data_IF_499350366259
#
_entry.id   IF_499350366259
#
_cell.length_a   1.000
_cell.length_b   1.000
_cell.length_c   1.000
_cell.angle_alpha   90.00
_cell.angle_beta   90.00
_cell.angle_gamma   90.00
#
_symmetry.space_group_name_H-M   'P 1'
#
loop_
_entity.id
_entity.type
_entity.pdbx_description
1 polymer ?
#
# COMPACT_ATOMS: atom_id res chain seq x y z
N UNK A 1 -5.37 -12.50 20.73
CA UNK A 1 -5.45 -11.93 19.17
C UNK A 1 -5.72 -12.89 18.51
N UNK A 2 -6.80 -12.80 17.81
CA UNK A 2 -7.01 -13.87 15.96
C UNK A 2 -6.35 -13.49 15.09
N UNK A 3 -5.36 -14.14 15.25
CA UNK A 3 -3.97 -13.93 14.31
C UNK A 3 -4.44 -13.81 12.95
N UNK A 4 -5.48 -14.78 12.01
CA UNK A 4 -6.48 -14.15 11.18
C UNK A 4 -6.88 -13.20 10.83
N UNK A 5 -7.07 -11.93 11.77
CA UNK A 5 -7.75 -10.72 11.36
C UNK A 5 -6.49 -9.80 10.45
N UNK A 6 -5.71 -9.73 10.26
CA UNK A 6 -4.10 -9.35 10.34
C UNK A 6 -3.58 -10.17 8.53
N UNK A 7 -4.23 -10.94 8.14
CA UNK A 7 -4.20 -11.99 7.33
C UNK A 7 -4.35 -11.04 5.90
N UNK A 8 -5.48 -10.91 5.62
CA UNK A 8 -5.99 -9.51 4.91
C UNK A 8 -5.73 -8.65 4.40
N UNK A 9 -5.39 -7.66 5.54
CA UNK A 9 -5.09 -6.20 5.33
C UNK A 9 -2.83 -6.47 4.71
N UNK A 10 -2.35 -7.32 5.40
CA UNK A 10 -1.25 -7.53 5.07
C UNK A 10 -1.28 -8.24 3.74
N UNK A 11 -1.81 -8.73 3.09
CA UNK A 11 -1.79 -9.31 1.76
C UNK A 11 -1.95 -8.48 1.21
N UNK A 12 -2.94 -7.78 1.08
CA UNK A 12 -3.42 -6.50 0.09
C UNK A 12 -1.72 -5.56 -0.08
N UNK A 13 -2.19 -5.43 1.39
CA UNK A 13 -0.73 -4.13 1.24
C UNK A 13 0.71 -4.45 0.22
N UNK A 14 0.71 -5.63 0.46
CA UNK A 14 1.94 -6.37 0.11
C UNK A 14 1.96 -6.51 -1.78
N UNK A 15 0.32 -6.90 -2.26
CA UNK A 15 0.04 -7.05 -3.56
C UNK A 15 0.57 -5.16 -3.74
N UNK A 16 -0.49 -4.85 -3.62
CA UNK A 16 -0.44 -3.03 -3.73
C UNK A 16 1.24 -2.52 -3.84
N UNK A 17 1.69 -3.07 -2.79
CA UNK A 17 3.22 -1.99 -2.65
C UNK A 17 4.05 -2.69 -4.19
N UNK A 18 3.87 -4.56 -4.06
CA UNK A 18 4.05 -5.01 -5.39
C UNK A 18 4.16 -4.09 -6.66
N UNK A 19 2.57 -4.12 -6.58
CA UNK A 19 1.88 -3.43 -7.98
C UNK A 19 2.66 -1.91 -8.33
N UNK A 20 2.82 -1.23 -7.35
CA UNK A 20 3.55 -0.14 -7.64
C UNK A 20 4.54 0.05 -7.79
N UNK A 21 5.60 -1.22 -6.80
CA UNK A 21 6.51 -1.08 -6.91
C UNK A 21 7.37 -1.45 -8.96
N UNK A 22 6.19 -2.53 -9.04
CA UNK A 22 6.59 -2.68 -10.54
C UNK A 22 6.49 -1.27 -10.99
N UNK A 23 5.31 -0.24 -11.19
CA UNK A 23 5.10 0.83 -12.09
C UNK A 23 6.12 1.73 -11.78
N UNK A 24 6.49 1.95 -10.29
CA UNK A 24 8.00 2.70 -9.93
C UNK A 24 9.29 2.40 -10.99
N UNK A 25 9.61 0.91 -10.98
CA UNK A 25 10.70 0.14 -11.74
C UNK A 25 10.49 0.50 -13.35
N UNK A 26 9.24 0.78 -14.32
CA UNK A 26 8.57 0.86 -15.17
C UNK A 26 9.27 2.31 -15.31
N UNK A 27 8.40 3.34 -14.67
CA UNK A 27 9.48 4.71 -14.59
C UNK A 27 10.22 5.13 -14.95
N UNK A 28 11.40 4.36 -13.84
CA UNK A 28 12.81 4.32 -13.92
C UNK A 28 13.59 3.68 -15.06
N UNK A 29 12.98 2.75 -15.51
CA UNK A 29 13.99 1.85 -16.53
C UNK A 29 13.82 2.25 -17.95
N UNK A 30 12.44 2.93 -18.26
CA UNK A 30 11.77 3.25 -19.39
C UNK A 30 12.75 4.44 -20.04
N UNK A 31 13.94 4.88 -20.78
CA UNK A 31 14.36 5.50 -20.98
C UNK A 31 13.84 6.94 -22.16
N UNK A 32 12.72 5.78 -22.90
CA UNK A 32 12.19 7.12 -24.02
C UNK A 32 10.54 8.00 -23.37
N UNK A 33 10.82 7.68 -22.04
CA UNK A 33 9.42 8.62 -21.69
C UNK A 33 9.63 9.80 -20.93
N UNK A 34 9.09 10.78 -20.81
CA UNK A 34 9.10 12.41 -20.71
C UNK A 34 9.62 12.66 -19.41
N UNK A 35 11.17 13.61 -19.55
CA UNK A 35 11.37 13.65 -17.79
C UNK A 35 10.12 13.67 -17.09
N UNK A 36 9.09 14.69 -17.40
CA UNK A 36 8.07 15.51 -16.24
C UNK A 36 7.19 14.09 -16.17
N UNK A 37 6.98 13.43 -17.50
CA UNK A 37 5.56 12.33 -16.55
C UNK A 37 6.45 10.98 -15.79
N UNK A 38 7.92 11.39 -16.11
CA UNK A 38 8.56 10.03 -15.60
C UNK A 38 8.77 10.65 -13.63
N UNK A 39 9.17 12.16 -13.61
CA UNK A 39 8.96 12.61 -12.21
C UNK A 39 7.67 11.84 -11.54
N UNK A 40 6.63 12.31 -12.40
CA UNK A 40 4.91 12.37 -11.72
C UNK A 40 4.89 10.71 -11.53
N UNK A 41 5.25 9.65 -12.51
CA UNK A 41 4.93 8.64 -12.17
C UNK A 41 5.47 8.48 -10.92
N UNK A 42 6.47 8.36 -10.98
CA UNK A 42 7.30 8.32 -9.75
C UNK A 42 7.12 8.59 -8.14
N UNK A 43 6.88 10.11 -8.32
CA UNK A 43 6.42 10.85 -6.87
C UNK A 43 4.95 9.85 -6.63
N UNK A 44 3.99 9.96 -7.86
CA UNK A 44 2.78 9.07 -7.30
C UNK A 44 3.12 8.01 -6.94
N UNK A 45 3.66 7.24 -7.38
CA UNK A 45 3.69 5.63 -7.05
C UNK A 45 4.75 5.74 -5.67
N UNK A 46 5.43 6.37 -5.58
CA UNK A 46 6.25 6.70 -3.71
C UNK A 46 5.17 7.14 -2.85
N UNK A 47 3.87 7.38 -3.08
CA UNK A 47 3.09 8.10 -2.11
C UNK A 47 2.21 6.98 -1.93
N UNK A 48 1.73 6.39 -3.21
CA UNK A 48 0.74 5.57 -3.23
C UNK A 48 1.44 4.09 -1.65
N UNK A 49 2.81 4.12 -2.75
CA UNK A 49 3.13 2.72 -1.60
C UNK A 49 3.63 3.22 0.23
N UNK A 50 3.76 4.94 0.56
CA UNK A 50 3.39 5.52 1.62
C UNK A 50 2.34 5.25 2.10
N UNK A 51 1.12 5.59 1.21
CA UNK A 51 -0.20 5.71 1.81
C UNK A 51 -0.58 4.20 2.25
N UNK A 52 -0.30 3.13 0.99
CA UNK A 52 -0.77 1.49 2.02
C UNK A 52 -0.04 1.30 2.79
N UNK A 53 1.10 1.76 2.89
CA UNK A 53 1.98 1.23 4.65
C UNK A 53 1.39 2.25 5.43
N UNK A 54 0.92 3.14 5.31
CA UNK A 54 0.55 4.19 6.41
C UNK A 54 -1.54 3.76 7.00
N UNK A 55 -2.15 3.00 5.81
CA UNK A 55 -2.97 2.60 6.33
C UNK A 55 -2.97 1.37 6.87
N UNK A 56 -2.29 0.46 6.83
CA UNK A 56 -1.70 -0.84 7.29
C UNK A 56 -1.42 -0.71 8.37
N UNK A 57 -0.55 0.08 8.90
CA UNK A 57 0.00 0.13 10.50
C UNK A 57 -1.27 0.98 11.03
N UNK A 58 -2.59 1.64 10.71
CA UNK A 58 -3.29 2.10 11.22
C UNK A 58 -4.32 1.14 11.37
N UNK A 59 -4.56 -0.07 10.80
CA UNK A 59 -5.34 -0.97 10.50
C UNK A 59 -4.45 -2.04 11.34
N UNK A 60 -3.31 -2.22 11.67
CA UNK A 60 -2.96 -2.97 13.03
C UNK A 60 -3.00 -1.94 14.58
N UNK A 61 -3.11 -1.01 14.37
CA UNK A 61 -3.28 -0.09 15.43
C UNK A 61 -4.54 -0.63 16.01
N UNK A 62 -5.50 -0.17 15.10
CA UNK A 62 -7.05 -1.33 15.60
C UNK A 62 -7.20 -2.21 15.94
N UNK A 63 -6.84 -3.10 15.00
CA UNK A 63 -6.84 -4.46 15.78
C UNK A 63 -6.46 -4.80 16.76
N UNK A 64 -5.21 -4.08 17.65
CA UNK A 64 -4.16 -4.44 18.45
C UNK A 64 -5.08 -3.58 19.82
N UNK A 65 -5.81 -2.30 19.25
CA UNK A 65 -6.47 -1.79 20.67
C UNK A 65 -7.89 -1.81 21.15
N UNK A 66 -7.75 -2.81 20.05
CA UNK A 66 -9.14 -3.57 20.41
C UNK A 66 -10.59 -3.04 20.65
N UNK A 67 -10.19 -1.53 19.63
CA UNK A 67 -11.80 -0.93 18.91
C UNK A 67 -11.71 -2.28 17.75
N UNK A 68 -13.22 -2.45 18.46
CA UNK A 68 -13.68 -4.00 17.33
C UNK A 68 -13.92 -3.02 16.19
N UNK A 69 -12.82 -3.53 14.70
CA UNK A 69 -13.41 -3.49 13.71
C UNK A 69 -14.66 -3.75 13.17
N UNK A 70 -15.48 -3.10 12.95
CA UNK A 70 -17.10 -2.98 12.99
C UNK A 70 -17.80 -3.93 12.02
N UNK A 71 -16.75 -3.88 10.75
CA UNK A 71 -17.09 -4.93 9.98
C UNK A 71 -17.65 -6.30 10.22
N UNK A 72 -17.87 -6.65 11.83
CA UNK A 72 -18.98 -8.13 12.21
C UNK A 72 -19.91 -7.81 12.35
N UNK A 73 -20.41 -6.47 12.13
CA UNK A 73 -21.99 -6.04 12.57
C UNK A 73 -22.92 -5.74 11.21
N UNK A 74 -22.18 -5.84 9.98
CA UNK A 74 -23.40 -6.19 8.65
C UNK A 74 -22.88 -7.60 8.38
#
# INVERSE_FOLDING_TARGET
MKKGKLIAPIVVAVIFSLWFFSWLAICITTPEMPFLAKLIGTLVSLALIGTTIFVLVERIKEIRSGEEDDLGKY
#
